data_IF_095900538770
#
_entry.id   IF_095900538770
#
_cell.length_a   1.000
_cell.length_b   1.000
_cell.length_c   1.000
_cell.angle_alpha   90.00
_cell.angle_beta   90.00
_cell.angle_gamma   90.00
#
_symmetry.space_group_name_H-M   'P 1'
#
loop_
_entity.id
_entity.type
_entity.pdbx_description
1 polymer ?
#
# COMPACT_ATOMS: atom_id res chain seq x y z
N UNK A 1 -4.61 -11.42 20.60
CA UNK A 1 -3.89 -10.46 20.48
C UNK A 1 -3.28 -10.28 18.62
N UNK A 2 -4.09 -9.30 17.79
CA UNK A 2 -3.66 -9.42 16.53
C UNK A 2 -1.83 -8.85 16.67
N UNK A 3 -1.11 -9.47 15.69
CA UNK A 3 0.28 -9.23 15.28
C UNK A 3 0.09 -7.89 14.84
N UNK A 4 0.66 -6.70 15.89
CA UNK A 4 1.07 -5.55 15.10
C UNK A 4 1.68 -5.21 14.01
N UNK A 5 2.23 -6.70 13.33
CA UNK A 5 3.42 -6.64 12.26
C UNK A 5 2.23 -6.91 11.08
N UNK A 6 1.27 -7.69 11.38
CA UNK A 6 0.29 -7.97 10.06
C UNK A 6 -0.95 -7.04 9.75
N UNK A 7 -0.84 -6.32 10.98
CA UNK A 7 -1.95 -4.81 11.04
C UNK A 7 -0.97 -3.84 10.46
N UNK A 8 0.32 -3.66 10.54
CA UNK A 8 0.71 -2.71 10.02
C UNK A 8 0.96 -3.07 8.06
N UNK A 9 1.32 -3.88 8.10
CA UNK A 9 0.90 -4.60 6.58
C UNK A 9 -0.29 -4.14 5.99
N UNK A 10 -1.58 -5.00 6.62
CA UNK A 10 -2.67 -4.52 6.43
C UNK A 10 -2.79 -2.48 6.05
N UNK A 11 -2.49 -1.98 6.72
CA UNK A 11 -2.65 -0.74 6.91
C UNK A 11 -1.99 0.01 5.56
N UNK A 12 -0.74 -0.12 5.11
CA UNK A 12 0.80 0.38 4.25
C UNK A 12 -0.74 -0.22 2.94
N UNK A 13 -0.95 -1.47 3.00
CA UNK A 13 -1.70 -2.29 1.52
C UNK A 13 -3.00 -1.40 1.93
N UNK A 14 -3.93 -0.60 2.26
CA UNK A 14 -4.67 -0.19 2.51
C UNK A 14 -4.67 1.29 1.65
N UNK A 15 -3.55 1.93 2.66
CA UNK A 15 -3.37 3.30 1.72
C UNK A 15 -2.94 3.54 0.96
N UNK A 16 -1.82 2.60 0.40
CA UNK A 16 -1.29 2.59 -1.19
C UNK A 16 -2.47 2.02 -2.19
N UNK A 17 -3.56 1.12 -1.81
CA UNK A 17 -4.47 0.85 -2.70
C UNK A 17 -5.23 1.94 -2.57
N UNK A 18 -6.14 2.92 -1.60
CA UNK A 18 -6.56 3.64 -1.98
C UNK A 18 -5.71 4.74 -2.73
N UNK A 19 -4.76 5.45 -2.14
CA UNK A 19 -4.00 6.43 -3.00
C UNK A 19 -4.21 6.00 -4.60
N UNK A 20 -3.46 4.58 -5.27
CA UNK A 20 -3.90 4.58 -6.84
C UNK A 20 -5.02 4.58 -7.00
N UNK A 21 -5.96 4.47 -6.86
CA UNK A 21 -7.61 4.57 -6.93
C UNK A 21 -7.94 5.71 -7.10
N UNK A 22 -7.31 6.81 -5.61
CA UNK A 22 -7.52 7.99 -5.82
C UNK A 22 -7.12 8.64 -7.48
N UNK A 23 -5.69 7.95 -7.29
CA UNK A 23 -5.22 8.95 -8.35
C UNK A 23 -5.39 8.56 -9.91
N UNK A 24 -6.06 7.32 -9.86
CA UNK A 24 -5.87 7.12 -11.16
C UNK A 24 -7.32 7.95 -11.45
N UNK A 25 -8.35 8.04 -10.60
CA UNK A 25 -9.92 8.67 -10.85
C UNK A 25 -9.86 9.63 -10.90
N UNK A 26 -9.03 10.63 -10.41
CA UNK A 26 -9.28 12.00 -9.84
C UNK A 26 -8.04 12.50 -10.44
N UNK A 27 -6.82 12.05 -10.90
CA UNK A 27 -5.62 12.58 -11.28
C UNK A 27 -5.37 12.15 -12.99
N UNK A 28 -5.57 10.54 -13.21
CA UNK A 28 -5.33 10.48 -14.65
C UNK A 28 -6.60 10.43 -15.76
N UNK A 29 -8.12 10.55 -14.81
CA UNK A 29 -9.04 10.52 -15.30
C UNK A 29 -10.24 11.33 -15.79
N UNK A 30 -9.74 12.71 -14.92
CA UNK A 30 -10.56 14.09 -14.93
C UNK A 30 -9.59 14.99 -15.08
N UNK A 31 -9.64 15.94 -15.95
CA UNK A 31 -8.78 17.31 -16.36
C UNK A 31 -8.47 17.98 -15.22
N UNK A 32 -7.83 18.45 -14.86
CA UNK A 32 -6.91 19.43 -13.99
C UNK A 32 -5.84 19.89 -14.26
N UNK A 33 -5.07 20.18 -13.00
CA UNK A 33 -3.87 20.87 -13.53
C UNK A 33 -3.03 19.55 -13.75
N UNK A 34 -1.54 20.08 -14.33
CA UNK A 34 -0.41 18.47 -14.37
C UNK A 34 -0.34 18.09 -13.76
N UNK A 35 0.56 16.54 -14.36
CA UNK A 35 0.30 15.70 -12.95
C UNK A 35 1.96 16.29 -12.30
N UNK A 36 2.29 16.50 -11.38
CA UNK A 36 3.53 16.97 -10.48
C UNK A 36 4.66 15.14 -10.73
N UNK A 37 5.87 16.00 -10.64
CA UNK A 37 6.77 14.87 -10.91
C UNK A 37 6.48 13.87 -9.60
N UNK A 38 6.52 14.82 -7.97
CA UNK A 38 6.03 14.79 -6.83
C UNK A 38 5.13 13.08 -6.54
N UNK A 39 4.02 13.11 -7.88
CA UNK A 39 2.42 12.53 -7.59
C UNK A 39 2.98 11.01 -8.67
N UNK A 40 3.80 11.36 -9.39
CA UNK A 40 4.46 10.02 -10.12
C UNK A 40 5.36 9.13 -8.96
N UNK A 41 6.03 10.06 -8.28
CA UNK A 41 6.96 8.88 -7.46
C UNK A 41 5.70 8.47 -5.99
N UNK A 42 4.91 9.16 -5.92
CA UNK A 42 3.67 8.57 -4.92
C UNK A 42 3.32 7.22 -5.36
N UNK A 43 2.58 7.86 -6.79
CA UNK A 43 2.35 6.23 -7.63
C UNK A 43 3.34 5.18 -7.47
N UNK A 44 4.22 5.26 -7.95
CA UNK A 44 5.25 4.35 -7.96
C UNK A 44 5.54 3.44 -6.27
N UNK A 45 6.10 4.64 -5.45
CA UNK A 45 5.94 4.26 -3.53
C UNK A 45 4.63 3.07 -3.36
N UNK A 46 3.42 3.75 -4.33
CA UNK A 46 2.19 2.59 -3.67
C UNK A 46 2.40 1.62 -4.03
N UNK A 47 2.79 1.35 -4.98
CA UNK A 47 3.23 -0.39 -5.72
C UNK A 47 4.33 -0.53 -4.47
N UNK A 48 5.29 -0.33 -4.59
CA UNK A 48 6.22 -0.85 -3.12
C UNK A 48 5.45 -0.75 -1.71
N UNK A 49 4.88 0.06 -1.64
CA UNK A 49 4.08 0.37 -0.72
C UNK A 49 2.76 -1.16 -0.32
N UNK A 50 2.20 -1.91 -1.18
CA UNK A 50 1.92 -2.73 -1.83
C UNK A 50 2.82 -4.08 -1.42
N UNK A 51 3.66 -4.14 -2.15
CA UNK A 51 4.59 -5.47 -2.39
C UNK A 51 4.94 -5.36 -0.46
N UNK A 52 5.74 -4.27 -0.02
CA UNK A 52 6.11 -4.63 1.62
C UNK A 52 5.07 -4.96 2.81
N UNK A 53 3.82 -4.53 2.15
CA UNK A 53 2.68 -4.46 3.10
C UNK A 53 1.97 -6.26 3.10
N UNK A 54 2.37 -6.72 2.16
CA UNK A 54 1.87 -7.63 1.67
C UNK A 54 3.23 -8.79 2.43
N UNK A 55 4.41 -8.48 2.20
CA UNK A 55 5.23 -9.62 2.95
C UNK A 55 5.24 -9.24 4.43
N UNK A 56 4.91 -8.18 5.12
CA UNK A 56 4.52 -8.01 6.56
C UNK A 56 3.70 -8.74 6.65
N UNK A 57 2.68 -9.17 6.32
CA UNK A 57 0.85 -9.71 6.49
C UNK A 57 1.66 -11.08 6.23
N UNK A 58 2.62 -11.54 5.00
CA UNK A 58 3.15 -13.24 5.49
C UNK A 58 3.86 -13.50 5.86
N UNK A 59 4.90 -12.61 6.67
CA UNK A 59 5.98 -12.66 7.45
C UNK A 59 5.03 -12.73 8.96
N UNK A 60 4.15 -12.42 9.03
CA UNK A 60 3.30 -12.61 10.44
C UNK A 60 2.46 -13.66 10.71
N UNK A 61 2.02 -14.30 9.16
CA UNK A 61 1.47 -15.67 9.04
C UNK A 61 2.41 -16.51 9.05
N UNK A 62 3.45 -16.80 8.58
CA UNK A 62 4.57 -17.76 9.11
C UNK A 62 5.27 -17.67 10.44
N UNK A 63 5.03 -16.44 10.99
CA UNK A 63 5.81 -16.33 12.50
C UNK A 63 4.41 -17.29 13.44
N UNK A 64 3.45 -16.71 13.26
CA UNK A 64 2.02 -17.49 13.69
C UNK A 64 2.59 -18.86 14.06
N UNK A 65 2.32 -19.67 12.71
CA UNK A 65 2.72 -20.87 12.42
C UNK A 65 3.82 -21.71 13.15
N UNK A 66 4.46 -21.07 12.61
CA UNK A 66 5.86 -21.32 14.05
C UNK A 66 6.00 -21.17 15.36
N UNK A 67 4.87 -20.82 15.76
CA UNK A 67 4.72 -20.43 17.39
C UNK A 67 3.60 -21.66 17.56
N UNK A 68 2.97 -22.48 16.80
CA UNK A 68 1.74 -23.50 16.97
C UNK A 68 2.19 -24.68 17.10
#
# INVERSE_FOLDING_TARGET
MMDRQKLIGWIIIGWSVGYLLWFIKARLFIEGAPIERKEWVYFWLSFGGIFLGTINVRMAAVRLRRKQ
#
